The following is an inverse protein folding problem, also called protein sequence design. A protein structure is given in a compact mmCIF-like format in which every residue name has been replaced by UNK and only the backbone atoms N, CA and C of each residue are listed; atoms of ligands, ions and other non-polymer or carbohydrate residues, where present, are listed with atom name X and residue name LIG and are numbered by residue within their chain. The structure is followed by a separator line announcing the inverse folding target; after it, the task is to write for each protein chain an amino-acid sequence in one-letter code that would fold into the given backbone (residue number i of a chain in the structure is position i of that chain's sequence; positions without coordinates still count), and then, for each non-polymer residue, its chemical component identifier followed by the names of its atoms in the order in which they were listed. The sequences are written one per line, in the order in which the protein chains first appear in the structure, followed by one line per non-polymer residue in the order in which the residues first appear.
data_IF_546720996188
#
_entry.id   IF_546720996188
#
_cell.length_a   1.000
_cell.length_b   1.000
_cell.length_c   1.000
_cell.angle_alpha   90.00
_cell.angle_beta   90.00
_cell.angle_gamma   90.00
#
_symmetry.space_group_name_H-M   'P 1'
#
loop_
_entity.id
_entity.type
_entity.pdbx_description
1 polymer ?
#
# COMPACT_ATOMS: atom_id res chain seq x y z
N UNK A 1 31.05 12.96 -26.19
CA UNK A 1 30.28 12.73 -25.19
C UNK A 1 29.78 13.05 -24.99
N UNK A 2 29.95 12.82 -25.18
CA UNK A 2 29.55 12.76 -24.32
C UNK A 2 29.04 13.07 -24.16
N UNK A 3 29.14 13.06 -23.72
CA UNK A 3 28.95 12.80 -23.48
C UNK A 3 28.07 12.76 -22.36
N UNK A 4 28.64 12.74 -23.13
CA UNK A 4 27.80 12.74 -22.33
C UNK A 4 27.07 11.90 -21.87
N UNK A 5 27.65 11.05 -20.91
CA UNK A 5 27.22 10.17 -20.21
C UNK A 5 26.75 10.52 -18.78
N UNK A 6 27.43 11.85 -18.34
CA UNK A 6 26.85 12.34 -17.29
C UNK A 6 25.40 12.98 -16.98
N UNK A 7 24.96 13.50 -18.63
CA UNK A 7 23.36 13.43 -18.52
C UNK A 7 22.76 12.07 -18.24
N UNK A 8 23.63 11.06 -18.63
CA UNK A 8 22.56 9.75 -18.81
C UNK A 8 22.57 9.32 -17.24
N UNK A 9 23.14 9.97 -16.45
CA UNK A 9 22.97 9.58 -14.94
C UNK A 9 21.56 10.93 -14.28
N UNK A 10 21.96 11.68 -14.67
CA UNK A 10 20.92 12.89 -14.64
C UNK A 10 19.31 12.51 -14.95
N UNK A 11 19.05 11.78 -15.92
CA UNK A 11 17.98 11.09 -16.67
C UNK A 11 17.91 10.05 -15.27
N UNK A 12 18.72 9.16 -14.87
CA UNK A 12 18.37 8.72 -14.31
C UNK A 12 17.37 9.22 -12.70
N UNK A 13 18.27 10.18 -12.41
CA UNK A 13 17.52 10.72 -11.05
C UNK A 13 16.04 11.31 -11.92
N UNK A 14 15.72 11.29 -13.27
CA UNK A 14 14.59 11.77 -13.50
C UNK A 14 13.72 10.72 -13.75
N UNK A 15 14.26 9.49 -14.03
CA UNK A 15 13.08 8.60 -14.05
C UNK A 15 13.03 8.23 -12.37
N UNK A 16 13.79 8.44 -11.13
CA UNK A 16 13.29 8.45 -10.29
C UNK A 16 11.80 9.60 -9.83
N UNK A 17 12.09 10.75 -10.40
CA UNK A 17 11.06 11.56 -10.30
C UNK A 17 9.65 11.48 -11.01
N UNK A 18 9.93 10.41 -11.83
CA UNK A 18 8.33 9.60 -12.36
C UNK A 18 7.90 9.42 -11.60
N UNK A 19 8.39 8.49 -9.82
CA UNK A 19 7.42 8.36 -9.46
C UNK A 19 7.07 9.22 -8.05
N UNK A 20 5.69 9.74 -8.36
CA UNK A 20 5.34 11.06 -7.22
C UNK A 20 5.34 10.11 -5.77
N UNK A 21 5.62 11.47 -4.64
CA UNK A 21 5.43 11.17 -4.18
C UNK A 21 4.39 11.78 -3.34
N UNK A 22 3.33 11.23 -2.41
CA UNK A 22 2.60 12.18 -1.75
C UNK A 22 2.36 13.08 -0.75
N UNK A 23 1.57 14.54 -1.19
CA UNK A 23 1.74 15.10 -0.02
C UNK A 23 1.84 14.81 1.63
N UNK A 24 2.16 15.49 2.58
CA UNK A 24 1.63 15.44 3.55
C UNK A 24 0.54 14.80 3.66
N UNK A 25 -0.43 16.16 3.47
CA UNK A 25 -1.44 15.86 3.85
C UNK A 25 -2.43 14.09 3.14
N UNK A 26 -2.03 13.82 2.57
CA UNK A 26 -1.99 12.45 1.47
C UNK A 26 -1.96 11.34 2.19
N UNK A 27 -0.52 11.65 2.86
CA UNK A 27 0.06 10.70 4.00
C UNK A 27 -0.68 10.47 5.26
N UNK A 28 -1.26 11.40 6.02
CA UNK A 28 -1.64 12.01 7.08
C UNK A 28 -3.21 11.34 6.50
N UNK A 29 -4.03 11.29 5.27
CA UNK A 29 -5.55 11.19 5.53
C UNK A 29 -5.31 9.43 5.05
N UNK A 30 -4.03 9.16 4.43
CA UNK A 30 -4.45 7.47 4.09
C UNK A 30 -4.38 7.13 5.62
N UNK A 31 -3.50 7.20 6.26
CA UNK A 31 -2.93 6.84 8.26
C UNK A 31 -4.52 6.40 8.56
N UNK A 32 -5.50 8.04 8.27
CA UNK A 32 -6.59 7.94 9.01
C UNK A 32 -7.75 7.41 8.47
N UNK A 33 -7.51 6.90 7.23
CA UNK A 33 -8.84 5.73 6.16
C UNK A 33 -8.77 4.63 6.75
N UNK A 34 -7.15 4.41 6.57
CA UNK A 34 -6.83 3.04 6.92
C UNK A 34 -7.13 2.23 7.96
N UNK A 35 -6.90 3.07 9.39
CA UNK A 35 -6.89 3.05 10.76
C UNK A 35 -8.78 3.29 10.96
N UNK A 36 -9.54 4.13 10.54
CA UNK A 36 -10.87 3.98 10.35
C UNK A 36 -11.57 2.85 9.55
N UNK A 37 -11.28 2.63 8.73
CA UNK A 37 -11.57 1.64 8.08
C UNK A 37 -11.36 -0.37 8.67
N UNK A 38 -9.94 -0.45 9.60
CA UNK A 38 -9.91 -1.37 9.69
C UNK A 38 -10.74 -1.61 11.13
N UNK A 39 -10.58 -0.28 11.99
CA UNK A 39 -11.81 -0.42 13.43
C UNK A 39 -12.98 -0.80 13.01
N UNK A 40 -13.76 -0.51 12.22
CA UNK A 40 -15.30 -1.00 11.41
C UNK A 40 -15.13 -2.20 10.69
N UNK A 41 -13.71 -2.88 10.24
CA UNK A 41 -14.73 -4.21 9.52
C UNK A 41 -13.48 -5.04 10.21
N UNK A 42 -12.24 -4.41 10.23
CA UNK A 42 -11.20 -5.84 10.87
C UNK A 42 -11.20 -5.38 12.18
N UNK A 43 -11.54 -5.79 13.31
CA UNK A 43 -11.40 -5.39 14.35
C UNK A 43 -10.33 -6.56 15.32
N UNK A 44 -10.30 -7.50 14.83
CA UNK A 44 -9.26 -8.36 15.03
C UNK A 44 -7.70 -7.23 14.70
N UNK A 45 -7.85 -6.18 14.04
CA UNK A 45 -6.49 -5.48 13.93
C UNK A 45 -6.14 -4.90 14.86
N UNK A 46 -5.32 -4.76 16.30
CA UNK A 46 -5.62 -3.83 17.58
C UNK A 46 -4.65 -2.68 16.59
N UNK A 47 -4.08 -2.41 15.97
CA UNK A 47 -3.22 -1.61 15.42
C UNK A 47 -2.94 -1.80 14.12
N UNK A 48 -2.85 -0.44 13.22
CA UNK A 48 -2.56 -0.22 12.08
C UNK A 48 -1.52 0.50 11.79
N UNK A 49 -0.87 0.56 11.31
CA UNK A 49 0.27 1.30 10.85
C UNK A 49 0.67 1.86 9.78
N UNK A 50 1.13 2.69 8.86
CA UNK A 50 2.12 3.04 7.61
C UNK A 50 3.32 3.62 7.66
N UNK A 51 3.78 3.28 7.21
CA UNK A 51 5.26 3.54 7.09
C UNK A 51 5.56 4.09 5.83
N UNK A 52 5.67 5.52 5.22
CA UNK A 52 6.34 6.12 3.85
C UNK A 52 7.19 6.14 3.79
N UNK A 53 7.73 5.60 2.57
CA UNK A 53 9.33 5.59 1.77
C UNK A 53 9.02 5.72 0.50
N UNK A 54 9.48 7.27 0.24
CA UNK A 54 9.43 7.44 -1.34
C UNK A 54 7.76 7.86 -2.35
N UNK A 55 7.52 7.11 -3.00
CA UNK A 55 6.05 6.91 -3.31
C UNK A 55 5.39 5.90 -2.96
N UNK A 56 6.21 4.71 -1.44
CA UNK A 56 5.24 4.06 -1.52
C UNK A 56 4.78 4.39 -0.05
N UNK A 57 4.28 3.55 0.70
CA UNK A 57 3.50 3.16 1.77
C UNK A 57 3.16 1.89 2.35
N UNK A 58 3.68 1.59 2.88
CA UNK A 58 4.04 0.00 3.93
C UNK A 58 2.75 -0.11 5.05
N UNK A 59 1.77 -0.53 4.39
CA UNK A 59 0.75 -0.88 5.84
C UNK A 59 1.27 -2.20 6.43
N UNK A 60 1.23 -2.54 7.76
CA UNK A 60 1.64 -3.21 8.93
C UNK A 60 0.09 -2.92 9.72
N UNK A 61 -0.48 -4.79 9.88
CA UNK A 61 -1.46 -4.78 11.04
C UNK A 61 -1.14 -5.50 12.15
N UNK A 62 -1.13 -5.06 13.28
CA UNK A 62 -0.95 -5.78 14.65
C UNK A 62 -1.87 -6.15 15.67
N UNK A 63 -2.02 -7.28 15.34
CA UNK A 63 -2.97 -8.05 16.71
C UNK A 63 -2.63 -7.64 18.09
N UNK A 64 -3.71 -8.44 18.51
CA UNK A 64 -4.18 -7.92 20.12
C UNK A 64 -3.07 -8.29 20.69
N UNK A 65 -2.16 -9.86 20.25
CA UNK A 65 -1.07 -10.26 21.36
C UNK A 65 0.41 -10.27 21.17
N UNK A 66 0.25 -8.71 19.47
CA UNK A 66 1.31 -7.94 19.70
C UNK A 66 1.86 -8.75 18.26
N UNK A 67 1.25 -9.97 17.75
CA UNK A 67 1.89 -9.97 16.44
C UNK A 67 1.51 -9.38 15.43
N UNK A 68 3.12 -8.58 14.41
CA UNK A 68 2.61 -7.40 13.35
C UNK A 68 2.92 -8.55 12.18
N UNK A 69 1.78 -8.03 11.06
CA UNK A 69 1.34 -8.60 10.10
C UNK A 69 1.78 -7.65 9.01
N UNK A 70 2.89 -7.87 8.09
CA UNK A 70 2.89 -7.02 7.01
C UNK A 70 1.43 -7.15 6.01
N UNK A 71 0.95 -6.24 5.68
CA UNK A 71 -0.46 -6.28 4.75
C UNK A 71 -0.18 -6.16 3.15
N UNK A 72 -0.03 -5.04 3.11
CA UNK A 72 0.47 -4.26 1.45
C UNK A 72 1.28 -3.41 1.29
N UNK A 73 1.38 -3.07 0.04
CA UNK A 73 2.23 -1.61 -0.19
C UNK A 73 1.26 -1.03 -0.52
N UNK A 74 1.28 0.74 -1.08
CA UNK A 74 0.51 1.15 -2.23
C UNK A 74 1.00 1.56 -1.97
N UNK A 75 1.70 2.19 -3.46
CA UNK A 75 2.14 2.75 -4.51
C UNK A 75 1.27 4.35 -4.98
N UNK A 76 1.93 5.56 -4.26
CA UNK A 76 0.81 6.58 -4.65
C UNK A 76 0.91 6.66 -6.40
N UNK A 77 -0.67 6.96 -7.03
CA UNK A 77 -0.27 7.34 -8.30
C UNK A 77 -0.87 8.66 -8.79
N UNK A 78 -0.76 9.45 -7.90
CA UNK A 78 -0.94 11.25 -8.36
C UNK A 78 -2.13 11.68 -7.41
N UNK A 79 -2.82 10.65 -6.83
CA UNK A 79 -4.40 11.08 -6.62
C UNK A 79 -4.60 10.54 -5.19
N UNK A 80 -4.87 11.27 -4.43
CA UNK A 80 -5.20 10.76 -2.75
C UNK A 80 -6.46 9.64 -2.86
N UNK A 81 -6.55 8.97 -3.57
CA UNK A 81 -7.99 8.26 -3.50
C UNK A 81 -7.19 6.92 -4.24
N UNK A 82 -6.11 6.65 -5.03
CA UNK A 82 -5.62 5.97 -6.06
C UNK A 82 -4.64 5.64 -5.34
N UNK A 83 -4.08 4.24 -5.75
CA UNK A 83 -3.24 3.76 -4.82
C UNK A 83 -3.25 2.21 -5.52
N UNK A 84 -1.95 2.56 -5.93
CA UNK A 84 -1.20 1.01 -6.74
C UNK A 84 -1.08 -0.45 -5.95
N UNK A 85 -1.54 -1.48 -5.49
CA UNK A 85 -1.74 -2.64 -4.66
C UNK A 85 -0.67 -3.31 -4.85
N UNK A 86 0.16 -3.57 -3.81
CA UNK A 86 1.24 -5.19 -4.08
C UNK A 86 0.88 -5.66 -2.62
N UNK A 87 0.59 -7.08 -2.70
CA UNK A 87 0.47 -7.66 -1.62
C UNK A 87 1.75 -8.18 -1.10
N UNK A 88 1.55 -8.64 0.65
CA UNK A 88 2.73 -9.02 1.37
C UNK A 88 2.66 -10.42 0.70
N UNK A 89 4.19 -11.38 0.61
CA UNK A 89 3.57 -13.10 0.27
C UNK A 89 4.78 -13.09 1.15
N UNK A 90 4.61 -14.14 2.58
CA UNK A 90 5.36 -14.44 3.40
C UNK A 90 6.64 -15.21 2.96
N UNK A 91 6.01 -16.21 1.95
CA UNK A 91 6.80 -16.86 1.21
C UNK A 91 8.38 -16.40 0.54
N UNK A 92 8.03 -14.94 0.10
CA UNK A 92 9.33 -14.41 -0.44
C UNK A 92 9.73 -13.34 0.50
N UNK A 93 9.05 -13.24 1.85
CA UNK A 93 9.53 -11.91 2.36
C UNK A 93 9.23 -10.18 1.97
N UNK A 94 8.44 -10.83 1.03
CA UNK A 94 8.44 -9.35 -0.22
C UNK A 94 7.25 -8.78 -0.41
N UNK A 95 7.09 -7.61 -1.26
CA UNK A 95 6.05 -7.46 -2.07
C UNK A 95 5.67 -7.55 -3.64
N UNK A 96 4.56 -8.35 -3.66
CA UNK A 96 4.71 -8.60 -5.15
C UNK A 96 2.78 -7.76 -5.13
N UNK A 97 3.48 -6.99 -6.66
CA UNK A 97 2.07 -6.31 -7.74
C UNK A 97 0.97 -7.39 -7.60
N UNK A 98 -0.25 -6.67 -7.29
CA UNK A 98 -1.17 -7.60 -7.52
C UNK A 98 -2.57 -7.16 -8.14
N UNK A 99 -3.60 -7.53 -8.01
CA UNK A 99 -5.15 -7.10 -8.84
C UNK A 99 -5.52 -6.91 -7.38
N UNK A 100 -7.11 -6.06 -7.30
CA UNK A 100 -8.09 -6.00 -6.14
C UNK A 100 -8.84 -7.18 -6.63
N UNK A 101 -10.04 -7.43 -6.13
CA UNK A 101 -11.08 -8.04 -6.05
C UNK A 101 -11.92 -7.51 -7.11
N UNK A 102 -11.87 -5.83 -7.59
CA UNK A 102 -12.78 -5.39 -8.71
C UNK A 102 -12.03 -5.49 -9.87
N UNK A 103 -10.72 -6.39 -10.15
CA UNK A 103 -9.86 -6.99 -11.11
C UNK A 103 -9.10 -5.55 -11.74
N UNK A 104 -9.01 -4.71 -11.08
CA UNK A 104 -7.96 -3.14 -11.26
C UNK A 104 -6.47 -3.76 -10.09
N UNK A 105 -5.50 -3.28 -10.83
CA UNK A 105 -4.48 -3.03 -10.32
C UNK A 105 -4.41 -2.00 -9.18
N UNK A 106 -4.97 -1.06 -9.38
CA UNK A 106 -4.88 0.51 -8.69
C UNK A 106 -6.95 0.42 -7.91
N UNK A 107 -7.12 1.27 -6.81
CA UNK A 107 -8.01 1.27 -6.14
C UNK A 107 -7.85 2.32 -4.82
N UNK A 108 -8.56 2.26 -4.12
CA UNK A 108 -8.65 2.79 -2.93
C UNK A 108 -8.50 2.19 -1.83
N UNK A 109 -7.48 2.70 -0.96
CA UNK A 109 -6.58 2.29 0.51
C UNK A 109 -7.71 1.49 1.05
N UNK A 110 -9.20 1.68 1.55
CA UNK A 110 -9.80 0.73 1.68
C UNK A 110 -10.11 -0.95 0.87
N UNK A 111 -10.31 -0.49 -0.35
CA UNK A 111 -10.22 -2.08 -0.89
C UNK A 111 -8.53 -2.88 -1.05
N UNK A 112 -7.74 -1.70 -0.45
CA UNK A 112 -6.87 -2.60 -0.64
C UNK A 112 -6.57 -3.39 0.58
N UNK A 113 -6.81 -2.50 2.11
CA UNK A 113 -6.86 -3.15 3.54
C UNK A 113 -7.84 -4.59 3.35
N UNK A 114 -9.06 -4.06 2.46
CA UNK A 114 -9.96 -5.31 2.63
C UNK A 114 -9.33 -6.49 2.42
N UNK A 115 -8.22 -6.30 1.14
CA UNK A 115 -7.69 -6.99 -0.01
C UNK A 115 -6.99 -8.08 0.61
N UNK A 116 -6.45 -7.74 1.34
CA UNK A 116 -4.31 -8.15 2.54
C UNK A 116 -5.51 -8.98 3.55
N UNK A 117 -6.22 -8.05 4.44
CA UNK A 117 -6.53 -8.51 5.65
C UNK A 117 -7.63 -9.84 4.83
N UNK A 118 -7.99 -9.65 4.43
CA UNK A 118 -9.24 -10.85 3.61
C UNK A 118 -8.42 -12.39 3.24
N UNK A 119 -7.12 -11.82 3.26
CA UNK A 119 -5.98 -12.80 3.11
C UNK A 119 -5.44 -13.75 4.30
N UNK A 120 -5.07 -12.53 5.36
CA UNK A 120 -4.25 -12.94 6.07
C UNK A 120 -5.18 -13.08 7.39
N UNK A 121 -6.60 -13.01 7.59
CA UNK A 121 -6.91 -12.71 8.67
C UNK A 121 -8.21 -13.85 7.81
N UNK A 122 -7.80 -14.74 7.04
CA UNK A 122 -9.02 -15.49 6.39
C UNK A 122 -10.33 -15.82 6.69
N UNK A 123 -10.87 -14.17 5.69
CA UNK A 123 -12.05 -14.11 5.51
C UNK A 123 -12.41 -13.66 4.43
N UNK A 124 -12.96 -14.81 4.05
CA UNK A 124 -13.13 -14.74 2.49
C UNK A 124 -15.03 -13.80 2.01
N UNK A 125 -15.08 -13.89 3.24
CA UNK A 125 -16.08 -12.56 3.03
C UNK A 125 -15.80 -10.89 2.57
N UNK A 126 -14.28 -10.88 2.76
CA UNK A 126 -13.70 -9.19 2.18
C UNK A 126 -14.11 -9.33 0.89
N UNK A 127 -13.84 -10.30 0.12
CA UNK A 127 -14.10 -10.43 -1.45
C UNK A 127 -15.01 -10.49 -2.09
N UNK A 128 -16.16 -10.06 -0.88
CA UNK A 128 -17.73 -10.29 -1.36
C UNK A 128 -18.42 -8.89 -1.58
N UNK A 129 -18.93 -8.69 -2.44
CA UNK A 129 -19.54 -7.16 -2.37
C UNK A 129 -21.03 -7.58 -1.11
N UNK A 130 -21.10 -6.80 -0.55
CA UNK A 130 -22.28 -7.23 0.53
C UNK A 130 -22.37 -5.94 1.08
#
# INVERSE_FOLDING_TARGET
MVRGPAFTQARRAGTMALMPTPPESTKISLGQRLRTHARERWPALAQVTVRHRGGFAYVTGELADGTSLPLCRLRYGGYANQWGFAIYLASKDGYEDSILPSGYPVGTAEEALDCACGLYLNDPTAWRPD
#
